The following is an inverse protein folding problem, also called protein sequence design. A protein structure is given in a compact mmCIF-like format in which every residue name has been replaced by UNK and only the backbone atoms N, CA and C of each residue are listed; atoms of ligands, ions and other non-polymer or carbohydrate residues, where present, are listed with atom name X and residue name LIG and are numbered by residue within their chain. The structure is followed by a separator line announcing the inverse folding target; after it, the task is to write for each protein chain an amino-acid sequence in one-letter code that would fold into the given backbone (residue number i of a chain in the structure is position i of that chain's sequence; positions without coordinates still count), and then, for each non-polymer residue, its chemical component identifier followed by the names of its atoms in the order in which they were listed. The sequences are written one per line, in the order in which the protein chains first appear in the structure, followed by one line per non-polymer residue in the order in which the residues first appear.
data_IF_286833108580
#
_entry.id   IF_286833108580
#
_cell.length_a   1.000
_cell.length_b   1.000
_cell.length_c   1.000
_cell.angle_alpha   90.00
_cell.angle_beta   90.00
_cell.angle_gamma   90.00
#
_symmetry.space_group_name_H-M   'P 1'
#
loop_
_entity.id
_entity.type
_entity.pdbx_description
1 polymer ?
#
# COMPACT_ATOMS: atom_id res chain seq x y z
N UNK A 1 6.54 29.26 -2.68
CA UNK A 1 7.34 28.10 -2.75
C UNK A 1 6.55 26.69 -2.03
N UNK A 2 6.38 25.78 -2.59
CA UNK A 2 5.67 24.40 -1.99
C UNK A 2 6.81 23.56 -1.30
N UNK A 3 6.50 23.63 -0.29
CA UNK A 3 6.91 22.40 0.75
C UNK A 3 6.91 21.55 0.13
N UNK A 4 8.17 20.28 -0.48
CA UNK A 4 8.30 18.83 -0.83
C UNK A 4 7.77 18.15 0.23
N UNK A 5 6.29 18.24 0.10
CA UNK A 5 5.37 17.13 0.49
C UNK A 5 5.93 15.84 -0.24
N UNK A 6 6.46 15.07 0.11
CA UNK A 6 6.58 13.78 -0.56
C UNK A 6 5.73 13.30 -1.28
N UNK A 7 4.50 13.01 -2.60
CA UNK A 7 4.05 12.90 -3.24
C UNK A 7 3.77 11.42 -2.70
N UNK A 8 2.94 10.79 -1.97
CA UNK A 8 2.98 9.59 -2.29
C UNK A 8 1.91 8.95 -2.91
N UNK A 9 2.43 7.93 -4.19
CA UNK A 9 1.38 7.27 -5.18
C UNK A 9 1.11 5.42 -4.80
N UNK A 10 0.13 5.16 -4.44
CA UNK A 10 -0.19 4.00 -3.99
C UNK A 10 -1.04 3.81 -4.77
N UNK A 11 -0.17 1.73 -5.41
CA UNK A 11 -0.95 1.43 -6.45
C UNK A 11 -1.68 -0.21 -5.61
N UNK A 12 -3.02 -0.26 -5.87
CA UNK A 12 -3.91 -1.56 -5.16
C UNK A 12 -4.61 -2.08 -6.07
N UNK A 13 -5.01 -3.63 -5.63
CA UNK A 13 -5.94 -4.08 -6.82
C UNK A 13 -7.53 -3.82 -6.01
N UNK A 14 -7.91 -3.02 -7.20
CA UNK A 14 -9.93 -2.62 -6.54
C UNK A 14 -10.57 -3.93 -7.01
N UNK A 15 -10.50 -5.00 -7.67
CA UNK A 15 -10.79 -6.09 -7.79
C UNK A 15 -10.97 -6.85 -6.80
N UNK A 16 -9.89 -6.90 -5.48
CA UNK A 16 -9.96 -7.78 -4.25
C UNK A 16 -10.88 -6.69 -3.48
N UNK A 17 -11.71 -7.23 -2.94
CA UNK A 17 -12.64 -6.78 -2.00
C UNK A 17 -11.56 -6.23 -0.40
N UNK A 18 -10.62 -6.90 -0.07
CA UNK A 18 -10.07 -6.89 1.13
C UNK A 18 -8.89 -5.63 0.14
N UNK A 19 -8.80 -6.14 -0.15
CA UNK A 19 -7.78 -4.60 -0.75
C UNK A 19 -8.04 -3.25 -0.68
N UNK A 20 -9.42 -3.34 -1.08
CA UNK A 20 -10.29 -1.97 -1.58
C UNK A 20 -11.02 -1.83 0.18
N UNK A 21 -11.18 -2.44 1.23
CA UNK A 21 -11.43 -2.22 2.35
C UNK A 21 -10.00 -1.55 2.76
N UNK A 22 -9.08 -1.89 2.70
CA UNK A 22 -7.94 -1.63 3.80
C UNK A 22 -7.79 -0.33 3.21
N UNK A 23 -7.66 -0.05 1.67
CA UNK A 23 -7.37 1.14 0.92
C UNK A 23 -8.31 2.28 1.27
N UNK A 24 -9.69 1.74 1.26
CA UNK A 24 -10.85 2.21 2.03
C UNK A 24 -10.61 3.40 3.12
N UNK A 25 -10.10 2.28 4.24
CA UNK A 25 -9.81 2.79 5.69
C UNK A 25 -8.42 3.56 5.62
N UNK A 26 -7.23 3.52 5.10
CA UNK A 26 -6.41 4.23 4.75
C UNK A 26 -6.57 5.91 4.23
N UNK A 27 -7.29 5.83 3.07
CA UNK A 27 -8.03 6.98 2.84
C UNK A 27 -8.90 7.70 3.51
N UNK A 28 -9.61 6.86 4.41
CA UNK A 28 -10.54 7.89 5.61
C UNK A 28 -9.89 8.54 6.35
N UNK A 29 -8.49 7.29 7.01
CA UNK A 29 -7.62 8.51 7.59
C UNK A 29 -6.45 9.04 7.45
N UNK A 30 -6.34 9.39 6.34
CA UNK A 30 -5.62 10.44 5.36
C UNK A 30 -6.19 11.41 5.13
N UNK A 31 -6.18 12.39 6.14
CA UNK A 31 -7.16 13.45 6.52
C UNK A 31 -6.00 14.50 6.08
N UNK A 32 -5.21 14.65 5.19
CA UNK A 32 -4.45 15.37 4.92
C UNK A 32 -4.39 14.84 3.18
N UNK A 33 -5.07 14.39 2.75
CA UNK A 33 -5.02 13.56 1.34
C UNK A 33 -3.61 13.78 0.29
N UNK A 34 -2.88 13.42 1.40
CA UNK A 34 -1.23 13.50 0.86
C UNK A 34 -1.17 12.60 -0.65
N UNK A 35 -1.94 11.37 0.01
CA UNK A 35 -1.64 9.98 -0.86
C UNK A 35 -2.77 9.63 -1.61
N UNK A 36 -1.77 9.76 -3.22
CA UNK A 36 -2.51 9.04 -4.28
C UNK A 36 -2.96 8.04 -4.63
N UNK A 37 -4.57 7.26 -4.13
CA UNK A 37 -4.75 6.10 -4.54
C UNK A 37 -4.78 5.84 -5.92
N UNK A 38 -4.54 5.03 -6.80
CA UNK A 38 -4.38 4.66 -8.03
C UNK A 38 -5.02 3.00 -8.29
N UNK A 39 -6.06 2.95 -8.88
CA UNK A 39 -6.37 1.35 -9.29
C UNK A 39 -5.84 0.71 -10.44
N UNK A 40 -4.94 -0.04 -9.95
CA UNK A 40 -4.34 -1.05 -10.90
C UNK A 40 -5.04 -2.31 -11.75
N UNK A 41 -6.24 -2.60 -11.19
CA UNK A 41 -7.08 -3.44 -11.89
C UNK A 41 -7.69 -2.46 -12.85
N UNK A 42 -7.99 -1.75 -12.81
CA UNK A 42 -8.78 -0.36 -14.02
C UNK A 42 -8.03 -0.33 -15.70
N UNK A 43 -8.05 -1.04 -16.74
CA UNK A 43 -7.41 -0.79 -17.68
C UNK A 43 -7.09 0.02 -18.00
N UNK A 44 -5.76 0.94 -18.54
CA UNK A 44 -5.06 1.97 -18.74
C UNK A 44 -4.99 2.65 -18.04
N UNK A 45 -4.65 2.54 -16.54
CA UNK A 45 -3.77 2.55 -15.45
C UNK A 45 -2.21 2.48 -15.48
N UNK A 46 -1.44 4.13 -15.51
CA UNK A 46 -0.26 3.92 -15.80
C UNK A 46 0.14 3.42 -14.15
N UNK A 47 0.80 2.09 -14.49
CA UNK A 47 1.73 1.20 -13.91
C UNK A 47 2.99 1.94 -14.08
N UNK A 48 4.38 1.52 -13.04
CA UNK A 48 5.49 2.18 -13.24
C UNK A 48 6.04 0.86 -13.47
N UNK A 49 5.51 -0.44 -13.65
CA UNK A 49 6.05 -1.80 -13.88
C UNK A 49 5.16 -2.28 -14.86
N UNK A 50 4.95 -3.87 -15.09
CA UNK A 50 3.91 -4.50 -15.33
C UNK A 50 2.72 -4.90 -14.51
N UNK A 51 1.67 -4.48 -15.42
CA UNK A 51 0.64 -4.70 -14.16
C UNK A 51 0.29 -5.46 -13.46
N UNK A 52 0.93 -6.74 -14.22
CA UNK A 52 0.63 -8.52 -13.31
C UNK A 52 1.82 -8.49 -12.16
N UNK A 53 2.64 -7.66 -11.94
CA UNK A 53 4.00 -7.93 -10.91
C UNK A 53 2.71 -6.00 -10.27
N UNK A 54 2.39 -5.45 -10.11
CA UNK A 54 1.92 -4.40 -9.23
C UNK A 54 0.77 -4.96 -8.82
N UNK A 55 -0.08 -5.96 -9.70
CA UNK A 55 -1.04 -6.96 -8.86
C UNK A 55 -0.14 -8.12 -8.30
N UNK A 56 0.57 -8.40 -7.86
CA UNK A 56 1.12 -9.64 -7.53
C UNK A 56 1.58 -9.28 -6.10
N UNK A 57 1.49 -8.01 -6.17
CA UNK A 57 2.46 -7.43 -4.84
C UNK A 57 2.07 -5.97 -4.32
N UNK A 58 1.92 -5.70 -3.45
CA UNK A 58 1.58 -4.26 -2.97
C UNK A 58 2.64 -2.85 -3.42
N UNK A 59 2.20 -1.96 -3.78
CA UNK A 59 3.64 -0.98 -4.36
C UNK A 59 3.17 0.44 -3.89
N UNK A 60 4.38 1.16 -3.46
CA UNK A 60 4.04 2.49 -3.19
C UNK A 60 5.12 3.38 -3.48
N UNK A 61 4.94 4.43 -4.39
CA UNK A 61 6.30 5.52 -4.76
C UNK A 61 5.74 6.72 -3.77
N UNK A 62 7.46 6.64 -3.54
CA UNK A 62 7.46 8.35 -2.67
C UNK A 62 8.62 8.75 -3.51
N UNK A 63 8.24 9.53 -4.03
CA UNK A 63 8.99 10.65 -5.23
C UNK A 63 9.65 9.50 -6.37
N UNK A 64 11.03 9.29 -6.31
CA UNK A 64 11.22 8.78 -7.15
C UNK A 64 11.60 6.79 -6.85
N UNK A 65 11.37 6.67 -5.43
CA UNK A 65 11.74 5.51 -4.84
C UNK A 65 10.07 4.53 -5.46
N UNK A 66 10.40 3.67 -5.73
CA UNK A 66 9.29 2.98 -5.72
C UNK A 66 9.44 1.37 -4.87
N UNK A 67 8.83 1.51 -3.91
CA UNK A 67 8.58 0.32 -2.47
C UNK A 67 7.93 -0.63 -2.63
N UNK A 68 7.88 -1.99 -2.18
CA UNK A 68 6.96 -3.23 -2.01
C UNK A 68 6.83 -3.95 -1.22
N UNK A 69 5.94 -4.19 -0.98
CA UNK A 69 5.33 -5.42 0.44
C UNK A 69 5.15 -4.23 1.81
N UNK A 70 6.29 -4.46 2.65
CA UNK A 70 6.15 -4.34 3.95
C UNK A 70 6.30 -2.74 3.82
N UNK A 71 7.89 -2.38 2.93
CA UNK A 71 8.21 -1.03 2.82
C UNK A 71 7.24 0.20 2.16
N UNK A 72 6.27 -0.94 1.39
CA UNK A 72 5.15 -0.08 1.30
C UNK A 72 4.27 0.70 1.96
N UNK A 73 3.89 -0.56 2.84
CA UNK A 73 3.01 -0.44 3.87
C UNK A 73 3.47 0.43 4.57
N UNK A 74 4.65 0.68 5.25
CA UNK A 74 5.52 1.84 6.34
C UNK A 74 5.34 2.83 5.80
N UNK A 75 6.09 3.14 4.18
CA UNK A 75 5.76 4.63 3.73
C UNK A 75 4.30 4.52 3.70
N UNK A 76 3.27 4.26 3.42
CA UNK A 76 1.89 4.76 3.28
C UNK A 76 1.72 5.27 4.52
N UNK A 77 1.78 4.51 5.46
CA UNK A 77 1.79 4.63 7.07
C UNK A 77 2.25 5.77 7.46
N UNK A 78 3.13 6.14 6.98
CA UNK A 78 4.27 7.09 7.45
C UNK A 78 3.69 9.05 6.73
N UNK A 79 2.76 8.72 5.54
CA UNK A 79 1.79 9.61 5.31
C UNK A 79 0.79 9.89 6.19
N UNK A 80 0.38 9.06 6.61
CA UNK A 80 -0.90 9.35 7.15
C UNK A 80 -0.39 9.69 8.98
N UNK A 81 -1.06 10.89 8.87
CA UNK A 81 -0.64 11.46 10.59
C UNK A 81 -0.59 10.67 11.54
N UNK A 82 -2.26 10.12 11.81
CA UNK A 82 -2.16 9.16 12.58
C UNK A 82 -1.70 7.86 12.57
N UNK A 83 -1.20 7.29 11.88
CA UNK A 83 -0.59 6.03 11.58
C UNK A 83 1.00 6.23 11.26
N UNK A 84 1.91 7.38 11.72
CA UNK A 84 2.87 7.65 11.26
C UNK A 84 3.67 7.08 12.35
N UNK A 85 3.08 6.77 13.47
CA UNK A 85 4.14 5.91 14.69
C UNK A 85 4.57 4.66 14.31
N UNK A 86 3.26 4.24 13.61
CA UNK A 86 2.84 2.83 12.86
C UNK A 86 4.13 2.50 12.49
N UNK A 87 3.68 3.43 10.96
CA UNK A 87 4.69 3.80 9.79
C UNK A 87 6.46 3.92 10.19
N UNK A 88 6.67 4.66 10.99
CA UNK A 88 7.77 4.45 11.67
C UNK A 88 8.35 3.57 12.18
N UNK A 89 7.61 1.98 12.88
CA UNK A 89 8.09 1.42 13.68
C UNK A 89 7.61 0.14 12.39
N UNK A 90 7.31 0.13 11.77
CA UNK A 90 7.36 -0.80 10.43
C UNK A 90 8.26 -0.54 9.46
N UNK A 91 8.83 0.37 9.53
CA UNK A 91 10.32 0.72 8.73
C UNK A 91 11.31 0.67 9.86
N UNK A 92 11.37 -0.16 11.13
CA UNK A 92 12.39 -0.20 12.19
C UNK A 92 12.73 -2.02 11.43
N UNK A 93 14.07 -2.15 11.16
CA UNK A 93 14.68 -3.32 10.80
C UNK A 93 14.65 -4.01 11.34
N UNK A 94 14.72 -4.45 12.83
CA UNK A 94 13.85 -5.58 13.63
C UNK A 94 12.55 -5.81 13.98
N UNK A 95 11.61 -5.27 12.76
CA UNK A 95 10.17 -5.19 12.67
C UNK A 95 9.79 -5.69 11.31
N UNK A 96 11.01 -5.46 10.46
CA UNK A 96 10.66 -6.05 8.85
C UNK A 96 10.46 -7.47 8.62
N UNK A 97 10.82 -8.58 9.99
CA UNK A 97 10.75 -9.88 9.11
C UNK A 97 9.00 -9.97 10.24
N UNK A 98 8.87 -9.05 10.90
CA UNK A 98 7.50 -9.62 11.73
C UNK A 98 6.45 -9.14 10.84
N UNK A 99 6.40 -7.84 9.96
CA UNK A 99 5.97 -7.37 8.77
C UNK A 99 5.90 -8.32 7.70
N UNK A 100 6.66 -8.61 7.24
CA UNK A 100 7.29 -9.66 5.83
C UNK A 100 6.20 -11.41 6.60
N UNK A 101 6.49 -11.47 7.31
CA UNK A 101 5.61 -12.61 8.32
C UNK A 101 3.93 -12.28 7.98
N UNK A 102 3.39 -11.27 8.47
CA UNK A 102 2.39 -10.95 8.14
C UNK A 102 1.73 -10.05 6.90
N UNK A 103 2.42 -10.41 6.04
CA UNK A 103 2.37 -9.83 4.62
C UNK A 103 2.35 -11.07 4.40
N UNK A 104 3.26 -12.09 4.30
CA UNK A 104 2.99 -13.56 3.86
C UNK A 104 1.69 -14.13 4.44
N UNK A 105 1.49 -13.87 5.62
CA UNK A 105 0.13 -14.85 6.11
C UNK A 105 -1.17 -13.79 5.21
N UNK A 106 -0.83 -12.67 4.82
CA UNK A 106 -1.76 -11.76 3.84
C UNK A 106 -1.66 -12.57 2.42
N UNK A 107 -0.57 -12.85 1.96
CA UNK A 107 -0.72 -13.37 0.91
C UNK A 107 -1.57 -15.02 0.75
N UNK A 108 -1.20 -15.64 1.95
CA UNK A 108 -1.91 -17.09 2.04
C UNK A 108 -3.05 -17.15 2.05
N UNK A 109 -3.54 -15.91 3.11
CA UNK A 109 -4.99 -16.03 3.07
C UNK A 109 -5.89 -15.20 1.99
N UNK A 110 -5.03 -14.61 1.04
CA UNK A 110 -5.27 -13.62 -0.12
C UNK A 110 -6.46 -14.94 -0.89
N UNK A 111 -6.27 -15.90 -1.15
CA UNK A 111 -6.86 -17.13 -2.17
C UNK A 111 -8.18 -17.89 -1.32
N UNK A 112 -8.33 -17.49 0.05
CA UNK A 112 -9.60 -18.36 1.15
C UNK A 112 -10.12 -17.08 1.16
N UNK A 113 -9.51 -15.78 1.17
CA UNK A 113 -10.75 -14.38 1.72
C UNK A 113 -11.30 -14.53 0.08
N UNK A 114 -10.54 -14.27 -0.83
CA UNK A 114 -11.02 -14.42 -2.29
C UNK A 114 -12.27 -14.96 -2.65
N UNK A 115 -12.36 -16.24 -2.06
CA UNK A 115 -13.70 -17.80 -1.95
C UNK A 115 -14.55 -17.18 -1.16
N UNK A 116 -14.20 -16.35 0.48
CA UNK A 116 -14.77 -16.24 1.02
C UNK A 116 -15.66 -14.50 1.23
N UNK A 117 -15.33 -14.11 0.39
CA UNK A 117 -16.03 -12.55 -0.10
C UNK A 117 -16.47 -12.34 -1.50
N UNK A 118 -16.80 -14.02 -2.06
CA UNK A 118 -17.27 -14.04 -3.37
C UNK A 118 -18.85 -14.39 -3.48
#
# INVERSE_FOLDING_TARGET
MATPGRSVTVWYDGACPLCRREIALMRRLDRRRVIHFIDAAEPGTACPLDRADILSRFHVREGERLLSGAAAFAAMWRAIPVLRPLGILAGWRPMTPLFEAGYRIFLRLRPRLQRLLR
#
